data_IF_095055382851
#
_entry.id   IF_095055382851
#
_cell.length_a   1.000
_cell.length_b   1.000
_cell.length_c   1.000
_cell.angle_alpha   90.00
_cell.angle_beta   90.00
_cell.angle_gamma   90.00
#
_symmetry.space_group_name_H-M   'P 1'
#
loop_
_entity.id
_entity.type
_entity.pdbx_description
1 polymer ?
#
# COMPACT_ATOMS: atom_id res chain seq x y z
N UNK A 1 39.31 29.37 45.82
CA UNK A 1 39.22 28.07 46.09
C UNK A 1 38.96 27.07 45.23
N UNK A 2 39.62 26.05 44.72
CA UNK A 2 39.42 25.51 43.36
C UNK A 2 38.75 23.97 43.92
N UNK A 3 38.19 23.27 43.02
CA UNK A 3 37.84 21.94 43.01
C UNK A 3 36.84 22.26 41.80
N UNK A 4 36.90 20.86 40.68
CA UNK A 4 37.40 20.10 40.19
C UNK A 4 36.88 19.66 39.53
N UNK A 5 37.37 18.49 37.89
CA UNK A 5 36.55 18.26 36.90
C UNK A 5 35.88 17.00 36.95
N UNK A 6 35.11 16.73 36.20
CA UNK A 6 34.89 15.82 35.05
C UNK A 6 34.21 15.77 34.01
N UNK A 7 35.12 15.54 32.71
CA UNK A 7 34.98 15.65 31.02
C UNK A 7 34.04 14.18 30.97
N UNK A 8 33.30 13.91 30.18
CA UNK A 8 33.25 13.92 28.75
C UNK A 8 32.42 13.55 27.86
N UNK A 9 32.23 13.46 26.92
CA UNK A 9 31.41 13.06 25.52
C UNK A 9 30.16 13.71 25.51
N UNK A 10 30.12 14.01 24.23
CA UNK A 10 29.07 14.63 23.30
C UNK A 10 27.94 14.05 23.17
N UNK A 11 26.64 13.91 23.19
CA UNK A 11 25.38 13.37 22.39
C UNK A 11 25.72 13.65 20.77
N UNK A 12 26.85 13.29 20.32
CA UNK A 12 26.64 13.55 18.85
C UNK A 12 25.72 12.48 18.35
N UNK A 13 24.71 13.54 17.53
CA UNK A 13 24.19 13.08 16.21
C UNK A 13 24.42 11.56 16.15
N UNK A 14 22.71 11.21 16.36
CA UNK A 14 22.04 10.06 15.93
C UNK A 14 21.84 9.95 14.29
N UNK A 15 22.05 10.53 13.35
CA UNK A 15 21.83 11.16 12.54
C UNK A 15 22.68 11.19 11.39
N UNK A 16 23.78 10.24 11.01
CA UNK A 16 23.97 9.40 9.99
C UNK A 16 24.97 8.71 10.35
N UNK A 17 24.17 7.39 10.33
CA UNK A 17 25.10 6.16 9.57
C UNK A 17 25.02 6.05 8.35
N UNK A 18 26.25 5.95 7.68
CA UNK A 18 26.06 5.36 6.71
C UNK A 18 25.32 3.93 6.26
N UNK A 19 23.92 4.17 5.53
CA UNK A 19 23.24 2.90 5.53
C UNK A 19 24.26 1.73 5.04
N UNK A 20 23.90 0.95 5.79
CA UNK A 20 24.40 -0.27 5.92
C UNK A 20 24.34 -1.41 4.63
N UNK A 21 24.37 -1.83 3.53
CA UNK A 21 24.13 -2.57 2.57
C UNK A 21 22.82 -4.11 3.31
N UNK A 22 22.86 -3.74 4.50
CA UNK A 22 21.48 -4.65 5.31
C UNK A 22 20.71 -4.06 5.22
N UNK A 23 20.92 -2.65 5.98
CA UNK A 23 19.83 -2.06 5.79
C UNK A 23 18.85 -1.48 4.78
N UNK A 24 19.84 -1.36 3.65
CA UNK A 24 19.42 -0.79 2.01
C UNK A 24 18.70 -2.17 1.60
N UNK A 25 18.95 -3.40 1.65
CA UNK A 25 18.20 -4.58 1.51
C UNK A 25 16.76 -4.99 2.34
N UNK A 26 16.73 -3.91 3.54
CA UNK A 26 15.72 -4.66 4.62
C UNK A 26 14.83 -3.31 3.75
N UNK A 27 14.71 -2.10 3.61
CA UNK A 27 14.52 -1.60 3.11
C UNK A 27 13.84 -2.18 1.80
N UNK A 28 14.09 -2.37 0.69
CA UNK A 28 13.69 -2.62 -0.34
C UNK A 28 12.75 -3.72 -0.31
N UNK A 29 13.23 -4.85 1.12
CA UNK A 29 12.34 -5.75 1.13
C UNK A 29 10.64 -5.45 1.63
N UNK A 30 11.05 -4.22 2.84
CA UNK A 30 9.75 -3.76 3.27
C UNK A 30 8.65 -2.66 2.50
N UNK A 31 9.54 -2.14 1.31
CA UNK A 31 8.89 -1.83 -0.23
C UNK A 31 8.00 -2.46 -0.63
N UNK A 32 8.58 -3.90 -1.12
CA UNK A 32 8.13 -4.77 -1.70
C UNK A 32 7.08 -5.48 -0.67
N UNK A 33 6.62 -5.44 0.22
CA UNK A 33 5.41 -6.04 1.54
C UNK A 33 4.72 -4.89 1.06
N UNK A 34 5.03 -3.90 1.09
CA UNK A 34 3.94 -2.48 1.11
C UNK A 34 3.29 -2.60 0.18
N UNK A 35 4.22 -2.77 -1.41
CA UNK A 35 3.41 -2.72 -2.77
C UNK A 35 2.77 -4.22 -2.77
N UNK A 36 3.03 -5.14 -1.86
CA UNK A 36 2.35 -6.30 -1.82
C UNK A 36 0.62 -5.96 -1.26
N UNK A 37 0.97 -5.87 -0.11
CA UNK A 37 -0.16 -5.25 0.75
C UNK A 37 -0.90 -4.70 0.30
N UNK A 38 -0.22 -3.22 -0.28
CA UNK A 38 -1.74 -2.34 -1.21
C UNK A 38 -2.48 -3.25 -2.60
N UNK A 39 -1.86 -3.85 -3.26
CA UNK A 39 -2.43 -4.91 -4.38
C UNK A 39 -3.31 -5.82 -3.62
N UNK A 40 -3.14 -6.64 -2.56
CA UNK A 40 -4.00 -7.28 -1.55
C UNK A 40 -5.30 -6.28 -1.35
N UNK A 41 -5.43 -5.38 -0.53
CA UNK A 41 -6.51 -4.22 -0.15
C UNK A 41 -7.22 -4.36 -1.53
N UNK A 42 -6.47 -3.77 -2.62
CA UNK A 42 -7.35 -3.49 -3.86
C UNK A 42 -8.34 -4.90 -4.35
N UNK A 43 -7.68 -6.20 -4.49
CA UNK A 43 -8.11 -7.26 -4.92
C UNK A 43 -9.22 -7.58 -3.98
N UNK A 44 -9.01 -7.35 -2.26
CA UNK A 44 -9.80 -7.77 -1.16
C UNK A 44 -10.89 -6.49 -1.83
N UNK A 45 -11.16 -4.98 -1.74
CA UNK A 45 -11.97 -4.01 -1.93
C UNK A 45 -12.69 -4.87 -3.27
N UNK A 46 -11.82 -4.90 -4.29
CA UNK A 46 -12.86 -5.35 -5.31
C UNK A 46 -13.78 -6.86 -5.15
N UNK A 47 -13.08 -7.70 -4.58
CA UNK A 47 -13.77 -8.56 -4.60
C UNK A 47 -15.02 -8.58 -3.54
N UNK A 48 -14.95 -8.08 -2.55
CA UNK A 48 -16.37 -7.54 -1.62
C UNK A 48 -17.20 -6.85 -3.00
N UNK A 49 -16.94 -5.63 -3.33
CA UNK A 49 -17.84 -4.91 -4.35
C UNK A 49 -18.40 -5.31 -5.34
N UNK A 50 -17.49 -6.48 -6.43
CA UNK A 50 -18.23 -7.00 -7.24
C UNK A 50 -19.06 -8.18 -6.79
N UNK A 51 -18.71 -9.09 -6.03
CA UNK A 51 -19.44 -9.88 -5.31
C UNK A 51 -20.76 -9.11 -4.95
N UNK A 52 -21.15 -8.59 -4.44
CA UNK A 52 -22.21 -8.10 -4.12
C UNK A 52 -23.45 -7.58 -5.22
N UNK A 53 -22.76 -6.86 -5.92
CA UNK A 53 -23.43 -6.59 -7.32
C UNK A 53 -23.22 -7.65 -8.30
N UNK A 54 -22.66 -8.94 -8.13
CA UNK A 54 -22.70 -9.29 -9.64
C UNK A 54 -23.21 -11.20 -9.19
N UNK A 55 -22.90 -11.25 -8.00
CA UNK A 55 -23.07 -12.77 -7.69
C UNK A 55 -24.57 -12.86 -6.74
N UNK A 56 -25.70 -12.89 -7.39
CA UNK A 56 -26.92 -13.52 -6.54
C UNK A 56 -27.11 -14.80 -5.91
N UNK A 57 -26.59 -15.89 -6.77
CA UNK A 57 -26.97 -17.01 -6.36
C UNK A 57 -25.54 -17.89 -6.72
N UNK A 58 -24.75 -17.76 -5.47
CA UNK A 58 -23.43 -18.47 -5.22
C UNK A 58 -23.84 -20.08 -5.75
N UNK A 59 -22.77 -20.28 -6.77
CA UNK A 59 -22.84 -21.89 -7.51
C UNK A 59 -21.29 -22.36 -7.44
N UNK A 60 -21.33 -23.51 -7.67
CA UNK A 60 -19.91 -23.86 -7.70
C UNK A 60 -18.74 -23.30 -8.84
N UNK A 61 -19.93 -22.62 -9.41
CA UNK A 61 -19.20 -22.34 -10.99
C UNK A 61 -19.89 -20.68 -11.02
N UNK A 62 -19.08 -19.80 -11.55
CA UNK A 62 -19.51 -18.60 -12.02
C UNK A 62 -20.39 -18.99 -13.18
N UNK A 63 -21.54 -18.07 -13.67
CA UNK A 63 -22.07 -18.10 -14.61
C UNK A 63 -21.30 -17.15 -15.74
N UNK A 64 -22.10 -17.93 -16.94
CA UNK A 64 -21.56 -16.64 -18.21
C UNK A 64 -21.47 -14.87 -17.73
N UNK A 65 -23.16 -14.92 -17.34
CA UNK A 65 -23.72 -13.75 -17.07
C UNK A 65 -22.68 -12.41 -15.95
N UNK A 66 -22.25 -13.80 -14.66
CA UNK A 66 -21.73 -13.41 -13.90
C UNK A 66 -19.93 -12.93 -13.88
N UNK A 67 -19.49 -13.75 -15.10
CA UNK A 67 -18.27 -13.55 -15.32
C UNK A 67 -17.88 -12.46 -16.41
N UNK A 68 -18.92 -12.02 -17.03
CA UNK A 68 -19.14 -11.03 -18.00
C UNK A 68 -19.43 -9.35 -16.92
N UNK A 69 -20.28 -9.33 -15.59
CA UNK A 69 -20.43 -8.58 -14.78
C UNK A 69 -19.68 -8.50 -13.76
N UNK A 70 -18.72 -9.70 -13.53
CA UNK A 70 -17.56 -9.05 -12.63
C UNK A 70 -16.31 -8.34 -13.19
N UNK A 71 -16.13 -8.54 -14.70
CA UNK A 71 -14.71 -7.81 -16.17
C UNK A 71 -15.53 -6.94 -15.89
N UNK A 72 -16.69 -6.33 -16.19
CA UNK A 72 -17.24 -4.54 -16.07
C UNK A 72 -17.10 -3.87 -15.02
N UNK A 73 -17.54 -4.49 -13.83
CA UNK A 73 -17.51 -4.00 -12.23
C UNK A 73 -15.86 -3.78 -12.41
N UNK A 74 -14.61 -4.61 -12.50
CA UNK A 74 -13.86 -4.44 -11.99
C UNK A 74 -13.01 -3.48 -12.80
N UNK A 75 -13.36 -3.71 -14.23
CA UNK A 75 -12.96 -2.41 -14.94
C UNK A 75 -13.65 -0.73 -14.84
N UNK A 76 -14.49 -0.83 -13.99
CA UNK A 76 -15.52 0.39 -14.15
C UNK A 76 -15.15 1.11 -12.63
N UNK A 77 -14.89 0.03 -11.62
CA UNK A 77 -14.11 0.71 -10.44
C UNK A 77 -12.75 1.41 -11.04
N UNK A 78 -11.90 0.56 -11.35
CA UNK A 78 -10.66 1.59 -12.02
C UNK A 78 -10.76 2.64 -12.20
N UNK A 79 -11.55 2.59 -13.73
CA UNK A 79 -11.58 3.94 -14.16
C UNK A 79 -12.37 4.44 -13.17
N UNK A 80 -13.31 4.74 -12.74
CA UNK A 80 -14.12 5.97 -11.70
C UNK A 80 -13.02 6.33 -10.55
N UNK A 81 -12.09 5.26 -10.26
CA UNK A 81 -10.80 5.14 -9.17
C UNK A 81 -9.82 6.39 -9.39
N UNK A 82 -9.60 6.37 -10.72
CA UNK A 82 -8.51 6.99 -11.68
C UNK A 82 -8.97 8.47 -12.27
N UNK A 83 -10.53 8.50 -12.26
CA UNK A 83 -10.59 9.88 -12.90
C UNK A 83 -10.94 10.57 -11.81
N UNK A 84 -11.82 10.19 -10.40
CA UNK A 84 -11.41 10.97 -8.90
C UNK A 84 -10.25 10.96 -8.56
N UNK A 85 -9.25 10.02 -9.05
CA UNK A 85 -7.40 10.48 -8.29
C UNK A 85 -7.18 11.97 -9.11
N UNK A 86 -7.49 11.69 -10.41
CA UNK A 86 -6.92 12.65 -11.13
C UNK A 86 -7.52 14.34 -11.45
N UNK A 87 -8.95 14.30 -10.67
CA UNK A 87 -9.35 15.44 -10.39
C UNK A 87 -9.02 15.94 -9.02
N UNK A 88 -8.20 14.77 -7.97
CA UNK A 88 -7.84 15.47 -6.56
C UNK A 88 -6.42 16.27 -6.98
N UNK A 89 -5.31 15.72 -7.76
CA UNK A 89 -4.41 15.95 -8.29
C UNK A 89 -4.13 17.17 -8.79
N UNK A 90 -5.04 17.67 -9.94
CA UNK A 90 -5.35 18.58 -10.56
C UNK A 90 -5.63 19.74 -9.75
N UNK A 91 -6.09 19.57 -8.87
CA UNK A 91 -6.81 20.99 -7.92
C UNK A 91 -5.86 21.62 -6.82
N UNK A 92 -5.38 21.17 -7.05
CA UNK A 92 -3.69 21.75 -5.86
C UNK A 92 -2.53 22.15 -7.11
#
# INVERSE_FOLDING_TARGET
MSFGSSSSSGFGDLSDSPSSPAQQEFSNFLEQENQKAAVQAVIAKLTELCWDKCVQKPGSKLSSSETECLSNCAERFLDASLFIMQRMVKKQ
#
